data_IF_127387248791
#
_entry.id   IF_127387248791
#
_cell.length_a   1.000
_cell.length_b   1.000
_cell.length_c   1.000
_cell.angle_alpha   90.00
_cell.angle_beta   90.00
_cell.angle_gamma   90.00
#
_symmetry.space_group_name_H-M   'P 1'
#
loop_
_entity.id
_entity.type
_entity.pdbx_description
1 polymer ?
#
# COMPACT_ATOMS: atom_id res chain seq x y z
N UNK A 1 -9.86 13.28 -5.74
CA UNK A 1 -10.17 11.94 -4.75
C UNK A 1 -11.47 11.48 -5.76
N UNK A 2 -11.65 10.40 -5.99
CA UNK A 2 -13.28 10.20 -6.57
C UNK A 2 -14.19 9.17 -5.58
N UNK A 3 -15.01 9.49 -5.61
CA UNK A 3 -16.17 9.06 -5.06
C UNK A 3 -17.46 8.64 -5.25
N UNK A 4 -17.82 7.35 -5.02
CA UNK A 4 -19.01 6.46 -6.18
C UNK A 4 -20.02 6.55 -4.65
N UNK A 5 -20.65 6.86 -5.20
CA UNK A 5 -21.95 7.01 -4.02
C UNK A 5 -23.44 6.75 -4.53
N UNK A 6 -24.20 5.48 -3.44
CA UNK A 6 -25.25 5.30 -3.93
C UNK A 6 -26.65 6.02 -2.94
N UNK A 7 -26.68 7.02 -2.86
CA UNK A 7 -27.72 7.90 -2.52
C UNK A 7 -29.56 7.03 -2.47
N UNK A 8 -29.84 7.77 -1.06
CA UNK A 8 -31.47 7.07 -1.07
C UNK A 8 -31.80 7.57 -1.75
N UNK A 9 -33.03 7.23 -2.05
CA UNK A 9 -34.57 7.77 -2.64
C UNK A 9 -35.08 8.72 -1.83
N UNK A 10 -35.24 10.10 -3.18
CA UNK A 10 -35.50 11.27 -2.53
C UNK A 10 -34.04 12.11 -1.85
N UNK A 11 -32.93 11.49 -1.88
CA UNK A 11 -32.13 12.20 -1.26
C UNK A 11 -31.27 13.61 -2.00
N UNK A 12 -31.53 14.83 -2.07
CA UNK A 12 -30.85 15.76 -2.32
C UNK A 12 -29.29 15.79 -3.17
N UNK A 13 -29.00 14.96 -3.94
CA UNK A 13 -27.65 14.88 -4.74
C UNK A 13 -26.41 16.02 -4.26
N UNK A 14 -27.11 17.25 -4.01
CA UNK A 14 -26.11 18.19 -4.61
C UNK A 14 -25.69 18.21 -2.91
N UNK A 15 -26.51 18.64 -1.86
CA UNK A 15 -26.52 18.52 -0.80
C UNK A 15 -25.14 17.54 -0.07
N UNK A 16 -25.74 16.47 -0.91
CA UNK A 16 -24.56 15.16 -0.46
C UNK A 16 -23.45 15.65 -0.81
N UNK A 17 -22.94 16.08 -2.58
CA UNK A 17 -21.91 15.90 -3.06
C UNK A 17 -21.00 17.04 -2.35
N UNK A 18 -21.94 18.40 -1.62
CA UNK A 18 -21.64 19.98 -1.12
C UNK A 18 -20.64 19.01 -0.05
N UNK A 19 -21.42 18.22 0.93
CA UNK A 19 -20.71 17.78 2.05
C UNK A 19 -19.70 16.71 1.92
N UNK A 20 -19.73 16.25 0.69
CA UNK A 20 -18.66 15.24 0.80
C UNK A 20 -17.45 16.18 0.71
N UNK A 21 -17.31 17.19 -0.77
CA UNK A 21 -16.13 17.97 -1.39
C UNK A 21 -15.91 18.70 -0.28
N UNK A 22 -16.44 19.22 0.84
CA UNK A 22 -16.13 20.44 1.69
C UNK A 22 -15.80 19.54 3.20
N UNK A 23 -15.69 18.51 2.95
CA UNK A 23 -15.41 17.82 4.74
C UNK A 23 -14.52 18.01 5.06
N UNK A 24 -13.45 18.57 5.41
CA UNK A 24 -12.25 18.86 6.08
C UNK A 24 -11.66 17.65 6.58
N UNK A 25 -10.25 17.43 6.65
CA UNK A 25 -9.17 16.07 6.55
C UNK A 25 -9.22 15.04 5.64
N UNK A 26 -10.43 15.38 5.23
CA UNK A 26 -10.62 13.58 4.08
C UNK A 26 -11.01 14.55 2.57
N UNK A 27 -11.67 15.77 2.09
CA UNK A 27 -12.08 16.00 0.77
C UNK A 27 -11.32 17.31 0.47
N UNK A 28 -11.83 18.21 1.32
CA UNK A 28 -11.21 19.39 1.28
C UNK A 28 -10.28 20.12 0.99
N UNK A 29 -9.38 19.32 0.77
CA UNK A 29 -8.07 19.96 0.47
C UNK A 29 -7.24 18.84 -0.81
N UNK A 30 -8.64 18.19 -1.50
CA UNK A 30 -8.38 17.44 -2.53
C UNK A 30 -9.09 17.99 -4.20
N UNK A 31 -9.03 17.92 -5.32
CA UNK A 31 -9.72 18.16 -6.55
C UNK A 31 -10.92 16.43 -6.17
N UNK A 32 -11.87 16.61 -5.59
CA UNK A 32 -12.74 15.68 -5.33
C UNK A 32 -14.25 15.40 -6.10
N UNK A 33 -14.20 14.45 -6.69
CA UNK A 33 -15.06 14.00 -7.57
C UNK A 33 -16.32 13.21 -7.42
N UNK A 34 -17.40 13.23 -7.82
CA UNK A 34 -18.29 12.37 -6.84
C UNK A 34 -19.31 12.02 -8.18
N UNK A 35 -19.46 11.10 -7.96
CA UNK A 35 -20.21 10.38 -9.46
C UNK A 35 -21.48 9.65 -8.80
N UNK A 36 -22.66 9.63 -8.77
CA UNK A 36 -23.89 8.93 -8.59
C UNK A 36 -23.92 7.65 -9.25
N UNK A 37 -24.08 6.14 -8.33
CA UNK A 37 -24.25 5.13 -9.13
C UNK A 37 -25.21 4.30 -8.39
N UNK A 38 -25.97 3.13 -8.88
CA UNK A 38 -26.60 2.29 -8.58
C UNK A 38 -26.49 1.46 -7.76
N UNK A 39 -26.61 0.60 -6.46
CA UNK A 39 -26.00 -0.58 -5.99
C UNK A 39 -25.71 -1.64 -6.40
N UNK A 40 -26.21 -2.16 -7.50
CA UNK A 40 -25.36 -3.06 -8.58
C UNK A 40 -24.49 -2.75 -8.80
N UNK A 41 -24.34 -1.78 -9.48
CA UNK A 41 -23.15 -1.26 -10.41
C UNK A 41 -21.77 -1.14 -9.04
N UNK A 42 -21.79 -0.64 -8.13
CA UNK A 42 -21.45 -0.31 -6.89
C UNK A 42 -20.75 -1.65 -6.17
N UNK A 43 -22.13 -3.33 -6.46
CA UNK A 43 -21.25 -4.25 -5.96
C UNK A 43 -20.83 -5.20 -7.47
N UNK A 44 -21.00 -4.60 -8.53
CA UNK A 44 -20.18 -5.33 -9.17
C UNK A 44 -18.73 -4.54 -9.83
N UNK A 45 -18.86 -3.69 -9.56
CA UNK A 45 -17.28 -3.09 -9.89
C UNK A 45 -16.52 -2.34 -8.55
N UNK A 46 -17.10 -2.36 -7.53
CA UNK A 46 -16.31 -1.63 -6.43
C UNK A 46 -15.99 -2.06 -5.23
N UNK A 47 -16.75 -3.52 -4.88
CA UNK A 47 -16.28 -4.38 -3.94
C UNK A 47 -14.96 -4.64 -3.71
N UNK A 48 -13.92 -4.60 -4.43
CA UNK A 48 -12.57 -5.38 -4.79
C UNK A 48 -12.09 -3.85 -3.88
N UNK A 49 -10.84 -4.18 -3.27
CA UNK A 49 -10.24 -3.31 -2.26
C UNK A 49 -8.57 -3.69 -2.53
N UNK A 50 -8.84 -2.95 -4.15
CA UNK A 50 -7.13 -2.73 -4.61
C UNK A 50 -6.59 -1.83 -3.86
N UNK A 51 -5.46 -1.98 -4.31
CA UNK A 51 -4.71 -0.43 -3.37
C UNK A 51 -2.77 -0.95 -4.24
N UNK A 52 -2.38 0.74 -4.78
CA UNK A 52 -1.02 0.26 -4.43
C UNK A 52 -0.29 1.33 -4.13
N UNK A 53 0.76 2.11 -5.25
CA UNK A 53 1.71 3.34 -4.64
C UNK A 53 2.78 3.08 -5.24
N UNK A 54 3.28 4.71 -4.78
CA UNK A 54 4.93 4.39 -6.08
C UNK A 54 5.84 5.31 -4.92
N UNK A 55 6.74 4.27 -4.17
CA UNK A 55 8.43 5.19 -3.87
C UNK A 55 9.20 5.25 -4.76
N UNK A 56 9.52 6.49 -4.64
CA UNK A 56 10.29 7.20 -5.77
C UNK A 56 11.65 8.15 -4.78
N UNK A 57 12.75 7.61 -5.31
CA UNK A 57 13.55 8.87 -5.11
C UNK A 57 14.85 9.09 -6.16
N UNK A 58 14.88 10.29 -6.54
CA UNK A 58 15.50 10.91 -7.15
C UNK A 58 16.54 11.56 -7.12
N UNK A 59 18.26 11.03 -7.06
CA UNK A 59 19.43 11.76 -6.71
C UNK A 59 20.20 12.18 -7.48
N UNK A 60 21.31 13.05 -7.40
CA UNK A 60 21.94 13.01 -8.31
C UNK A 60 23.83 12.89 -7.74
N UNK A 61 24.80 12.48 -8.77
CA UNK A 61 25.58 12.94 -8.30
C UNK A 61 26.91 13.25 -9.39
N UNK A 62 28.38 13.40 -9.05
CA UNK A 62 29.18 14.16 -9.92
C UNK A 62 29.19 15.67 -9.05
N UNK A 63 30.35 16.21 -9.40
CA UNK A 63 31.12 17.26 -8.75
C UNK A 63 29.89 18.70 -8.97
N UNK A 64 29.08 18.63 -9.95
CA UNK A 64 28.08 19.48 -10.48
C UNK A 64 26.72 19.20 -10.62
N UNK A 65 26.75 17.53 -10.07
CA UNK A 65 25.22 16.97 -9.57
C UNK A 65 24.49 16.56 -11.43
N UNK A 66 25.81 16.54 -12.37
CA UNK A 66 25.35 16.41 -13.73
C UNK A 66 24.99 14.86 -13.74
N UNK A 67 24.99 13.78 -13.00
CA UNK A 67 24.79 12.19 -13.12
C UNK A 67 23.42 12.14 -12.44
N UNK A 68 22.56 11.97 -13.02
CA UNK A 68 21.15 11.74 -12.27
C UNK A 68 20.67 10.31 -11.98
N UNK A 69 20.36 10.00 -10.86
CA UNK A 69 19.46 8.56 -10.45
C UNK A 69 17.79 8.86 -10.33
N UNK A 70 17.64 7.70 -10.17
CA UNK A 70 16.20 6.85 -9.60
C UNK A 70 15.92 5.84 -9.91
N UNK A 71 15.77 5.65 -8.08
CA UNK A 71 15.26 4.24 -7.54
C UNK A 71 13.60 4.31 -7.96
N UNK A 72 13.03 3.47 -8.02
CA UNK A 72 11.33 3.25 -8.42
C UNK A 72 10.97 2.22 -7.75
N UNK A 73 10.08 2.36 -6.57
CA UNK A 73 8.99 0.80 -5.96
C UNK A 73 7.60 0.80 -6.13
N UNK A 74 7.01 -0.09 -6.84
CA UNK A 74 5.58 0.13 -7.08
C UNK A 74 4.96 -1.18 -6.66
N UNK A 75 3.93 -1.05 -5.96
CA UNK A 75 2.60 -2.22 -5.54
C UNK A 75 1.44 -1.65 -6.69
N UNK A 76 1.24 -2.88 -7.41
CA UNK A 76 -0.88 -2.75 -8.22
C UNK A 76 -0.79 -4.03 -7.63
N UNK A 77 -2.07 -3.86 -6.56
CA UNK A 77 -2.43 -4.84 -5.82
C UNK A 77 -4.39 -5.27 -6.25
N UNK A 78 -4.64 -6.47 -6.16
CA UNK A 78 -5.45 -6.92 -6.25
C UNK A 78 -6.71 -6.81 -4.84
N UNK A 79 -6.13 -7.08 -3.69
CA UNK A 79 -6.17 -6.98 -2.46
C UNK A 79 -5.10 -6.95 -1.59
N UNK A 80 -5.22 -5.41 -1.09
CA UNK A 80 -4.37 -4.87 -0.23
C UNK A 80 -4.49 -5.64 1.31
N UNK A 81 -5.56 -6.06 2.05
CA UNK A 81 -5.38 -6.75 2.99
C UNK A 81 -4.98 -8.65 2.44
N UNK A 82 -4.96 -8.65 1.28
CA UNK A 82 -4.39 -10.50 1.43
C UNK A 82 -3.07 -9.80 1.45
N UNK A 83 -2.07 -9.09 0.39
CA UNK A 83 -0.89 -8.15 0.19
C UNK A 83 -0.50 -8.82 1.34
N UNK A 84 -0.49 -7.90 2.35
CA UNK A 84 -0.72 -6.98 3.66
C UNK A 84 -0.27 -8.86 4.52
N UNK A 85 -0.84 -9.36 4.52
CA UNK A 85 -1.26 -10.60 5.41
C UNK A 85 -0.23 -12.02 4.85
N UNK A 86 0.04 -11.77 3.65
CA UNK A 86 1.27 -12.18 3.01
C UNK A 86 3.11 -12.01 3.30
N UNK A 87 2.87 -10.40 3.78
CA UNK A 87 4.29 -9.89 4.58
C UNK A 87 4.46 -10.40 5.44
N UNK A 88 2.89 -10.19 6.19
CA UNK A 88 2.81 -10.62 7.91
C UNK A 88 3.29 -12.36 8.23
N UNK A 89 3.12 -13.10 7.28
CA UNK A 89 3.78 -14.67 7.36
C UNK A 89 4.71 -14.16 6.90
N UNK A 90 5.33 -13.85 6.19
CA UNK A 90 7.07 -13.59 5.69
C UNK A 90 7.58 -13.07 7.27
N UNK A 91 6.92 -12.08 8.30
CA UNK A 91 7.65 -11.54 8.77
C UNK A 91 8.02 -12.73 10.30
N UNK A 92 6.45 -13.03 10.31
CA UNK A 92 6.26 -14.39 11.62
C UNK A 92 7.46 -15.42 11.34
N UNK A 93 8.17 -15.64 10.72
CA UNK A 93 8.75 -16.99 9.85
C UNK A 93 10.31 -15.78 10.84
N UNK A 94 10.61 -14.76 10.32
CA UNK A 94 11.82 -13.91 10.79
C UNK A 94 11.95 -13.61 12.28
N UNK A 95 10.12 -13.43 12.77
CA UNK A 95 10.65 -13.38 14.08
C UNK A 95 10.53 -14.85 15.34
N UNK A 96 10.12 -15.73 14.30
CA UNK A 96 10.21 -17.34 15.12
C UNK A 96 11.58 -17.55 15.06
N UNK A 97 12.41 -17.18 14.15
CA UNK A 97 13.77 -17.60 13.90
C UNK A 97 14.95 -16.55 14.81
N UNK A 98 14.26 -15.12 15.18
CA UNK A 98 15.39 -14.36 15.80
C UNK A 98 15.01 -15.12 17.56
N UNK A 99 13.85 -15.50 17.75
CA UNK A 99 13.21 -15.91 19.21
C UNK A 99 14.33 -17.59 19.32
N UNK A 100 14.05 -18.10 18.26
CA UNK A 100 14.77 -19.34 18.52
C UNK A 100 16.49 -19.17 18.78
N UNK A 101 17.04 -17.47 18.48
CA UNK A 101 18.48 -17.29 18.73
C UNK A 101 18.49 -16.79 20.01
N UNK A 102 17.17 -17.05 20.76
CA UNK A 102 16.99 -16.22 22.20
C UNK A 102 17.11 -14.83 22.07
N UNK A 103 16.67 -13.93 21.05
CA UNK A 103 16.57 -12.53 20.82
C UNK A 103 15.28 -12.34 21.49
N UNK A 104 15.09 -11.24 21.99
CA UNK A 104 13.86 -10.36 22.39
C UNK A 104 13.88 -9.20 22.01
N UNK A 105 12.13 -8.06 22.34
CA UNK A 105 12.16 -6.92 22.49
C UNK A 105 11.32 -6.85 20.66
N UNK A 106 10.82 -5.21 20.89
CA UNK A 106 10.38 -5.06 19.84
C UNK A 106 11.30 -4.41 18.46
N UNK A 107 10.81 -4.84 17.47
CA UNK A 107 11.54 -4.84 16.12
C UNK A 107 10.71 -3.90 14.95
N UNK A 108 11.28 -3.31 14.16
CA UNK A 108 10.67 -2.39 12.84
C UNK A 108 11.46 -3.33 11.57
N UNK A 109 10.45 -3.06 10.66
CA UNK A 109 11.09 -3.62 8.98
C UNK A 109 12.54 -3.22 8.52
N UNK A 110 13.29 -2.00 9.50
CA UNK A 110 14.64 -2.07 9.70
C UNK A 110 15.74 -2.79 10.14
N UNK A 111 15.18 -4.03 11.03
CA UNK A 111 15.95 -4.49 12.58
C UNK A 111 15.45 -5.77 11.18
N UNK A 112 15.35 -6.28 10.34
CA UNK A 112 14.67 -7.77 9.68
C UNK A 112 15.87 -8.29 8.39
N UNK A 113 16.84 -8.84 8.57
CA UNK A 113 17.58 -8.92 7.35
C UNK A 113 16.37 -9.90 6.28
N UNK A 114 16.38 -9.52 4.87
CA UNK A 114 15.88 -9.88 4.29
C UNK A 114 15.58 -11.43 3.89
N UNK A 115 17.42 -12.55 4.31
CA UNK A 115 17.49 -13.21 4.29
C UNK A 115 16.50 -14.32 5.26
N UNK A 116 16.10 -13.61 6.68
CA UNK A 116 15.41 -14.04 7.64
C UNK A 116 14.09 -14.41 7.02
N UNK A 117 13.32 -13.52 6.11
CA UNK A 117 12.04 -13.56 5.63
C UNK A 117 12.00 -14.66 4.47
N UNK A 118 13.03 -15.34 3.83
CA UNK A 118 12.92 -16.46 3.27
C UNK A 118 12.62 -17.51 3.85
N UNK A 119 12.22 -19.04 3.48
CA UNK A 119 12.04 -20.42 3.98
C UNK A 119 13.50 -20.80 3.63
N UNK A 120 13.91 -20.77 2.84
CA UNK A 120 15.27 -21.23 2.05
C UNK A 120 16.16 -20.97 3.43
N UNK A 121 17.38 -21.64 2.87
CA UNK A 121 18.63 -21.90 3.64
C UNK A 121 19.65 -21.12 3.04
N UNK A 122 20.30 -20.46 3.66
CA UNK A 122 21.75 -19.40 3.58
C UNK A 122 21.89 -19.73 2.18
N UNK A 123 22.29 -21.27 2.00
CA UNK A 123 23.10 -21.52 1.03
C UNK A 123 22.10 -21.93 -0.62
N UNK A 124 21.21 -22.25 -0.34
CA UNK A 124 19.85 -21.75 -1.06
C UNK A 124 19.89 -20.67 -1.85
N UNK A 125 19.80 -19.50 -1.24
CA UNK A 125 19.92 -18.10 -1.61
C UNK A 125 20.70 -17.74 -2.10
N UNK A 126 21.80 -17.68 -1.42
CA UNK A 126 23.16 -17.21 -2.72
C UNK A 126 23.71 -18.51 -3.79
N UNK A 127 22.89 -19.30 -4.04
CA UNK A 127 22.48 -20.22 -5.01
C UNK A 127 22.08 -19.89 -6.51
N UNK A 128 20.50 -19.01 -5.77
CA UNK A 128 19.36 -18.79 -6.68
C UNK A 128 19.39 -17.53 -6.58
N UNK A 129 19.22 -16.49 -5.65
CA UNK A 129 18.93 -15.17 -5.74
C UNK A 129 20.43 -13.61 -6.15
N UNK A 130 20.86 -14.63 -5.80
CA UNK A 130 22.66 -13.67 -5.59
C UNK A 130 23.96 -14.20 -7.06
#
# INVERSE_FOLDING_TARGET
RECYVVAEEGADKAAIERAIVTMPNYFADYDTTVTFISQEELDREHKCIPHGGFVIRTGSTGMQGETKHVIEYSLKLGSNPEFTSSVLCAYARAAHRLAAKGECGARTVFDIAPALLSPLSGEEIRAHML
#
